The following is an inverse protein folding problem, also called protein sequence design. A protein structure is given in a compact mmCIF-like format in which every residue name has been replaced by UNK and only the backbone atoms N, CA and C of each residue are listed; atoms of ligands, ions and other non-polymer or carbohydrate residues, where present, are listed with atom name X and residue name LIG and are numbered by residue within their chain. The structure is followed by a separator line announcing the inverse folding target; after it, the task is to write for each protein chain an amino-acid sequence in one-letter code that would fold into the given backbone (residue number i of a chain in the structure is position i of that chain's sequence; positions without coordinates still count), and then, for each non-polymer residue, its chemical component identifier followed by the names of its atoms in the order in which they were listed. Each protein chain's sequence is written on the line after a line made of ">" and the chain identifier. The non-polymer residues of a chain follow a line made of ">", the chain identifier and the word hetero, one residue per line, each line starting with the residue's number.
data_IF_153767921973
#
_entry.id   IF_153767921973
#
_cell.length_a   1.000
_cell.length_b   1.000
_cell.length_c   1.000
_cell.angle_alpha   90.00
_cell.angle_beta   90.00
_cell.angle_gamma   90.00
#
_symmetry.space_group_name_H-M   'P 1'
#
loop_
_entity.id
_entity.type
_entity.pdbx_description
1 polymer ?
#
# COMPACT_ATOMS: atom_id res chain seq x y z
N UNK A 1 -12.79 -8.27 27.49
CA UNK A 1 -12.57 -8.21 25.74
C UNK A 1 -12.80 -6.86 25.70
N UNK A 2 -11.71 -6.40 24.96
CA UNK A 2 -11.85 -4.72 24.36
C UNK A 2 -11.95 -4.90 23.26
N UNK A 3 -13.01 -4.26 22.77
CA UNK A 3 -13.32 -4.34 21.86
C UNK A 3 -12.61 -2.85 21.14
N UNK A 4 -11.41 -3.92 20.30
CA UNK A 4 -10.75 -3.11 19.40
C UNK A 4 -11.13 -2.56 18.23
N UNK A 5 -12.05 -1.69 18.05
CA UNK A 5 -12.51 -0.99 16.65
C UNK A 5 -11.82 -1.21 15.93
N UNK A 6 -12.36 -2.17 14.75
CA UNK A 6 -12.00 -2.22 13.38
C UNK A 6 -11.39 -0.84 12.80
N UNK A 7 -9.76 -0.68 12.92
CA UNK A 7 -9.06 0.06 12.57
C UNK A 7 -10.45 0.79 10.94
N UNK A 8 -11.14 1.90 10.58
CA UNK A 8 -12.14 1.88 10.01
C UNK A 8 -11.37 1.76 8.45
N UNK A 9 -12.26 0.77 7.88
CA UNK A 9 -12.60 0.37 6.51
C UNK A 9 -11.99 1.13 5.32
N UNK A 10 -11.89 2.54 6.15
CA UNK A 10 -11.22 3.47 5.10
C UNK A 10 -9.01 3.60 5.46
N UNK A 11 -8.85 2.74 5.60
CA UNK A 11 -7.16 2.59 5.26
C UNK A 11 -7.55 1.90 4.17
N UNK A 12 -7.93 2.56 3.38
CA UNK A 12 -7.63 2.50 2.08
C UNK A 12 -6.63 3.64 1.94
N UNK A 13 -5.32 2.93 1.98
CA UNK A 13 -4.37 3.61 1.28
C UNK A 13 -4.59 5.19 1.28
N UNK A 14 -3.97 5.88 2.45
CA UNK A 14 -3.54 7.38 2.67
C UNK A 14 -2.61 7.49 1.63
N UNK A 15 -2.84 7.45 0.19
CA UNK A 15 -1.65 7.56 -0.98
C UNK A 15 -2.22 8.95 -1.52
N UNK A 16 -1.57 9.73 -1.26
CA UNK A 16 -1.89 10.53 -2.01
C UNK A 16 -1.00 11.03 -3.01
N UNK A 17 -1.66 10.97 -4.73
CA UNK A 17 -0.71 11.23 -5.89
C UNK A 17 -0.18 12.91 -5.62
N UNK A 18 0.85 13.53 -5.32
CA UNK A 18 1.35 14.74 -5.50
C UNK A 18 1.36 15.27 -6.42
N UNK A 19 0.83 14.98 -7.92
CA UNK A 19 0.15 15.54 -8.84
C UNK A 19 -0.85 16.60 -9.09
N UNK A 20 -0.45 17.32 -8.74
CA UNK A 20 -1.56 18.50 -8.17
C UNK A 20 -2.65 18.59 -9.60
N UNK A 21 -3.64 18.56 -9.60
CA UNK A 21 -4.76 18.64 -10.58
C UNK A 21 -4.68 19.13 -11.47
N UNK A 22 -4.24 21.06 -11.04
CA UNK A 22 -3.92 21.81 -11.63
C UNK A 22 -2.69 21.86 -13.01
N UNK A 23 -1.81 20.99 -12.61
CA UNK A 23 -0.65 20.82 -13.37
C UNK A 23 -0.84 19.93 -14.82
N UNK A 24 -1.94 18.43 -14.30
CA UNK A 24 -2.65 18.43 -15.65
C UNK A 24 -3.52 18.88 -16.09
N UNK A 25 -4.51 19.94 -15.76
CA UNK A 25 -5.15 21.14 -16.95
C UNK A 25 -4.61 21.82 -17.12
N UNK A 26 -3.22 22.39 -16.67
CA UNK A 26 -2.34 23.00 -17.51
C UNK A 26 -1.31 22.53 -18.88
N UNK A 27 -1.35 21.49 -18.49
CA UNK A 27 -0.47 20.44 -19.14
C UNK A 27 -1.33 20.18 -20.64
N UNK A 28 -2.68 19.73 -20.84
CA UNK A 28 -3.95 19.61 -21.34
C UNK A 28 -3.87 21.25 -22.31
N UNK A 29 -4.06 22.42 -21.24
CA UNK A 29 -4.50 23.26 -22.13
C UNK A 29 -2.97 23.96 -23.06
N UNK A 30 -1.61 23.62 -22.47
CA UNK A 30 -0.94 23.88 -23.60
C UNK A 30 -0.69 22.81 -24.28
N UNK A 31 -1.08 21.53 -24.44
CA UNK A 31 -1.28 20.81 -25.82
C UNK A 31 -2.06 21.17 -26.43
N UNK A 32 -3.58 21.67 -25.90
CA UNK A 32 -4.65 22.37 -26.90
C UNK A 32 -4.03 23.18 -27.67
N UNK A 33 -3.66 24.59 -27.60
CA UNK A 33 -2.63 25.31 -28.10
C UNK A 33 -1.50 25.21 -28.96
N UNK A 34 -0.67 24.22 -28.53
CA UNK A 34 0.22 23.75 -29.15
C UNK A 34 -0.11 22.99 -30.40
N UNK A 35 -1.39 22.30 -30.08
CA UNK A 35 -1.83 21.74 -31.67
C UNK A 35 -2.47 22.45 -32.38
N UNK A 36 -3.60 23.59 -31.82
CA UNK A 36 -4.16 24.69 -32.83
C UNK A 36 -2.95 25.78 -33.11
N UNK A 37 -2.09 25.79 -32.44
CA UNK A 37 -0.80 26.44 -33.13
C UNK A 37 -0.29 25.83 -34.54
N UNK A 38 0.30 24.61 -34.11
CA UNK A 38 0.91 23.80 -35.33
C UNK A 38 -0.30 23.16 -36.69
N UNK A 39 -1.86 23.55 -36.24
CA UNK A 39 -2.47 23.26 -37.28
C UNK A 39 -2.82 24.77 -38.38
N UNK A 40 -2.32 25.63 -37.64
CA UNK A 40 -2.36 26.96 -37.79
C UNK A 40 -0.92 27.01 -39.09
N UNK A 41 0.30 26.82 -38.57
CA UNK A 41 1.13 26.67 -39.51
C UNK A 41 1.19 25.37 -40.46
N UNK A 42 0.76 24.20 -40.59
CA UNK A 42 0.43 23.53 -41.43
C UNK A 42 -0.57 24.29 -42.34
N UNK A 43 -1.33 25.02 -42.37
CA UNK A 43 -2.26 25.98 -43.64
C UNK A 43 -1.52 26.69 -43.48
N UNK A 44 -0.88 27.52 -43.25
CA UNK A 44 -0.12 29.06 -43.77
C UNK A 44 0.67 28.60 -44.78
N UNK A 45 1.86 27.49 -43.99
CA UNK A 45 2.97 27.45 -44.00
C UNK A 45 3.72 25.92 -45.11
N UNK A 46 2.28 25.42 -44.82
CA UNK A 46 2.44 23.62 -45.56
C UNK A 46 3.26 23.10 -44.68
N UNK A 47 4.08 22.99 -43.91
CA UNK A 47 4.88 22.59 -42.97
C UNK A 47 4.28 21.97 -41.72
N UNK A 48 4.37 20.23 -42.09
CA UNK A 48 3.60 19.40 -41.00
C UNK A 48 5.17 19.29 -39.73
N UNK A 49 5.85 19.47 -40.10
CA UNK A 49 6.69 19.03 -39.03
C UNK A 49 6.30 19.24 -37.49
N UNK A 50 5.89 20.78 -37.34
CA UNK A 50 5.49 21.15 -35.82
C UNK A 50 4.58 20.16 -35.85
N UNK A 51 3.35 19.33 -36.12
CA UNK A 51 2.62 19.21 -35.69
C UNK A 51 2.85 17.78 -35.54
N UNK A 52 3.73 16.70 -36.22
CA UNK A 52 4.04 15.95 -35.95
C UNK A 52 4.73 15.53 -34.76
N UNK A 53 6.17 17.05 -34.62
CA UNK A 53 6.69 17.11 -33.03
C UNK A 53 5.52 17.32 -32.30
N UNK A 54 4.53 18.23 -31.70
CA UNK A 54 3.70 17.80 -31.02
C UNK A 54 2.83 16.49 -30.26
N UNK A 55 2.41 15.92 -31.81
CA UNK A 55 1.74 14.79 -31.69
C UNK A 55 2.60 13.44 -30.82
N UNK A 56 3.88 13.88 -31.19
CA UNK A 56 5.17 12.81 -30.76
C UNK A 56 5.27 12.88 -28.93
N UNK A 57 5.26 14.55 -29.18
CA UNK A 57 5.78 15.28 -27.45
C UNK A 57 4.17 14.42 -26.44
N UNK A 58 3.32 14.56 -27.47
CA UNK A 58 1.74 14.67 -26.38
C UNK A 58 2.00 12.69 -26.44
N UNK A 59 2.25 11.64 -27.25
CA UNK A 59 2.39 10.62 -26.87
C UNK A 59 3.50 10.13 -25.91
N UNK A 60 4.57 10.64 -26.26
CA UNK A 60 5.48 10.75 -24.98
C UNK A 60 4.82 10.90 -23.10
N UNK A 61 4.05 11.97 -23.28
CA UNK A 61 3.42 12.66 -22.08
C UNK A 61 2.75 11.69 -21.64
N UNK A 62 1.67 11.09 -22.72
CA UNK A 62 0.87 10.28 -22.40
C UNK A 62 1.43 8.64 -21.49
N UNK A 63 2.17 8.48 -22.69
CA UNK A 63 2.80 6.83 -22.06
C UNK A 63 3.59 7.43 -20.81
N UNK A 64 4.37 8.40 -20.21
CA UNK A 64 4.25 8.03 -19.14
C UNK A 64 2.93 8.59 -18.35
N UNK A 65 2.38 9.32 -18.26
CA UNK A 65 1.60 9.02 -16.94
C UNK A 65 0.82 7.62 -17.01
N UNK A 66 0.39 7.08 -18.09
CA UNK A 66 -0.17 5.59 -18.10
C UNK A 66 1.12 4.70 -17.13
N UNK A 67 2.42 4.67 -17.39
CA UNK A 67 3.54 4.18 -16.86
C UNK A 67 3.23 4.46 -15.54
N UNK A 68 2.88 5.68 -14.61
CA UNK A 68 2.77 6.29 -13.35
C UNK A 68 1.40 5.31 -12.95
N UNK A 69 0.41 5.49 -13.77
CA UNK A 69 -1.07 5.11 -13.46
C UNK A 69 -0.40 4.03 -12.95
N UNK A 70 -0.05 2.46 -13.67
CA UNK A 70 0.10 1.32 -13.46
C UNK A 70 1.02 0.87 -12.31
N UNK A 71 2.25 1.60 -12.42
CA UNK A 71 3.32 1.45 -11.25
C UNK A 71 2.35 1.99 -9.61
N UNK A 72 1.70 2.86 -9.57
CA UNK A 72 0.83 3.76 -8.26
C UNK A 72 0.18 2.76 -8.10
N UNK A 73 -0.65 2.03 -8.98
CA UNK A 73 -1.91 1.18 -8.69
C UNK A 73 -1.12 -0.20 -8.20
N UNK A 74 -0.10 -0.67 -8.29
CA UNK A 74 0.58 -1.61 -7.55
C UNK A 74 1.63 -1.48 -6.45
N UNK A 75 1.54 -0.92 -5.86
CA UNK A 75 2.32 0.00 -4.74
C UNK A 75 3.99 -0.08 -5.09
N UNK A 76 4.13 0.19 -6.27
CA UNK A 76 5.41 -0.25 -6.86
C UNK A 76 6.27 1.04 -6.19
N UNK A 77 5.79 2.15 -6.03
CA UNK A 77 6.77 3.50 -5.94
C UNK A 77 6.93 3.25 -3.94
N UNK A 78 6.18 2.71 -3.47
CA UNK A 78 6.26 2.47 -1.90
C UNK A 78 7.19 1.45 -1.18
N UNK A 79 7.35 0.29 -2.06
CA UNK A 79 8.36 -0.46 -2.08
C UNK A 79 10.06 -0.30 -2.74
N UNK A 80 9.90 0.23 -3.63
CA UNK A 80 10.71 1.37 -4.20
C UNK A 80 11.67 2.41 -2.93
N UNK A 81 10.45 3.16 -2.45
CA UNK A 81 11.29 3.76 -1.20
C UNK A 81 11.80 2.70 -0.44
N UNK A 82 10.72 1.83 -0.13
CA UNK A 82 11.18 1.06 1.32
C UNK A 82 12.63 0.29 1.02
N UNK A 83 13.29 0.25 -0.21
CA UNK A 83 14.39 -0.65 -0.51
C UNK A 83 15.50 0.22 -0.72
N UNK A 84 15.01 1.68 -1.31
CA UNK A 84 16.02 2.64 -1.58
C UNK A 84 16.39 3.38 -0.58
N UNK A 85 15.68 3.72 0.64
CA UNK A 85 16.12 4.32 1.99
C UNK A 85 16.94 3.65 2.69
N UNK A 86 17.96 4.67 3.07
CA UNK A 86 19.15 3.60 4.02
C UNK A 86 18.28 3.34 5.49
N UNK A 87 19.48 2.15 4.99
CA UNK A 87 19.11 1.62 6.56
C UNK A 87 19.80 2.50 7.84
N UNK A 88 18.72 2.78 9.22
CA UNK A 88 19.80 3.69 10.24
C UNK A 88 20.53 3.39 11.05
N UNK A 89 21.20 3.56 11.47
CA UNK A 89 21.82 3.14 12.65
C UNK A 89 21.18 4.41 14.34
N UNK A 90 20.46 3.02 14.95
CA UNK A 90 19.54 4.02 15.81
C UNK A 90 20.73 4.57 17.36
N UNK A 91 21.85 4.31 17.19
CA UNK A 91 22.91 4.99 18.08
C UNK A 91 23.34 6.24 17.83
N UNK A 92 22.88 6.46 16.59
CA UNK A 92 23.12 7.90 16.02
C UNK A 92 21.96 8.41 15.41
N UNK A 93 20.89 7.82 15.49
CA UNK A 93 19.92 9.01 15.11
C UNK A 93 19.25 9.70 15.60
N UNK A 94 18.71 10.60 15.31
CA UNK A 94 18.49 11.65 16.78
C UNK A 94 16.50 11.81 16.89
N UNK A 95 16.28 12.62 17.53
CA UNK A 95 15.15 12.52 17.72
C UNK A 95 14.21 13.44 16.57
N UNK A 96 13.38 12.57 16.62
CA UNK A 96 12.37 13.24 14.83
C UNK A 96 12.60 13.18 13.88
N UNK A 97 13.78 12.16 13.45
CA UNK A 97 14.62 11.30 12.11
C UNK A 97 13.84 10.35 12.21
N UNK A 98 13.17 10.67 10.63
CA UNK A 98 13.15 9.37 9.63
C UNK A 98 13.82 8.06 9.61
N UNK A 99 13.59 6.78 10.52
CA UNK A 99 14.75 5.64 10.23
C UNK A 99 13.98 4.80 10.12
N UNK A 100 14.81 3.95 9.11
CA UNK A 100 14.69 2.31 8.35
C UNK A 100 15.92 1.50 9.40
N UNK A 101 14.69 0.47 10.08
CA UNK A 101 15.03 -0.99 10.82
C UNK A 101 14.14 -1.83 10.12
N UNK A 102 15.08 -2.76 9.90
CA UNK A 102 14.75 -4.54 9.99
C UNK A 102 14.77 -5.06 11.24
N UNK A 103 14.59 -5.89 11.56
CA UNK A 103 15.26 -6.48 12.29
C UNK A 103 13.31 -7.94 13.09
N UNK A 104 14.16 -8.87 13.68
CA UNK A 104 13.07 -10.16 14.36
C UNK A 104 11.70 -8.68 15.49
N UNK A 105 10.84 -8.76 15.55
CA UNK A 105 9.91 -8.64 16.31
C UNK A 105 9.32 -9.13 17.80
N UNK A 106 8.93 -8.88 18.34
CA UNK A 106 8.46 -9.78 19.64
C UNK A 106 6.93 -8.75 19.77
N UNK A 107 6.26 -9.32 20.57
CA UNK A 107 5.32 -8.90 20.86
C UNK A 107 5.66 -7.75 22.46
N UNK A 108 4.55 -6.67 22.38
CA UNK A 108 4.76 -5.88 23.88
C UNK A 108 3.82 -6.33 24.73
N UNK A 109 2.70 -5.67 24.84
CA UNK A 109 1.62 -6.24 25.95
C UNK A 109 0.52 -7.10 25.57
N UNK A 110 0.04 -6.83 24.16
CA UNK A 110 -0.79 -7.93 23.83
C UNK A 110 -0.73 -8.32 22.14
N UNK A 111 -0.78 -9.95 21.71
CA UNK A 111 -0.33 -10.68 20.84
C UNK A 111 -1.95 -11.12 20.17
N UNK A 112 -1.54 -10.56 18.99
CA UNK A 112 -3.24 -11.08 18.36
C UNK A 112 -3.14 -12.27 17.98
N UNK A 113 -4.25 -12.76 16.96
CA UNK A 113 -4.52 -14.21 16.42
C UNK A 113 -4.90 -13.65 15.32
N UNK A 114 -3.85 -14.45 14.07
CA UNK A 114 -4.84 -14.60 12.87
C UNK A 114 -6.40 -14.98 12.57
N UNK A 115 -6.99 -14.49 11.74
CA UNK A 115 -7.96 -14.55 11.65
C UNK A 115 -9.00 -15.74 11.25
N UNK A 116 -8.65 -16.46 10.25
CA UNK A 116 -8.64 -17.53 9.62
C UNK A 116 -7.87 -18.49 10.06
N UNK A 117 -6.88 -18.55 10.12
CA UNK A 117 -5.50 -19.65 10.43
C UNK A 117 -5.48 -20.10 11.78
N UNK A 118 -5.92 -18.81 12.35
CA UNK A 118 -5.63 -18.79 13.94
C UNK A 118 -4.36 -19.56 14.48
N UNK A 119 -3.35 -18.39 13.84
CA UNK A 119 -2.37 -18.54 14.24
C UNK A 119 -1.93 -17.14 15.36
N UNK A 120 -1.27 -17.60 16.35
CA UNK A 120 -1.19 -17.09 17.10
C UNK A 120 0.14 -16.05 17.92
N UNK A 121 0.18 -15.36 18.37
CA UNK A 121 2.04 -14.41 18.48
C UNK A 121 1.35 -13.32 17.62
N UNK A 122 0.68 -12.88 16.96
CA UNK A 122 1.04 -11.87 15.98
C UNK A 122 0.93 -10.91 16.31
N UNK A 123 1.85 -9.22 15.57
CA UNK A 123 1.73 -7.92 16.10
C UNK A 123 1.15 -7.21 14.77
N UNK A 124 1.04 -7.94 12.99
CA UNK A 124 -0.01 -7.28 12.75
C UNK A 124 -0.84 -8.79 11.83
N UNK A 125 -1.83 -8.76 11.20
CA UNK A 125 -2.93 -9.38 10.89
C UNK A 125 -3.68 -8.68 9.91
N UNK A 126 -3.99 -9.16 8.42
CA UNK A 126 -4.52 -8.85 7.79
C UNK A 126 -5.61 -10.06 6.63
N UNK A 127 -6.76 -10.06 6.92
CA UNK A 127 -7.30 -10.99 6.15
C UNK A 127 -8.57 -10.29 5.08
N UNK A 128 -8.05 -10.73 3.66
CA UNK A 128 -9.03 -10.20 2.89
C UNK A 128 -10.11 -11.22 2.07
N UNK A 129 -11.63 -10.93 1.89
CA UNK A 129 -11.89 -11.68 1.44
C UNK A 129 -12.52 -10.82 -0.23
N UNK A 130 -12.55 -11.43 -1.15
CA UNK A 130 -12.84 -11.54 -2.64
C UNK A 130 -14.05 -12.33 -2.91
N UNK A 131 -15.00 -11.72 -3.73
CA UNK A 131 -15.90 -12.12 -4.69
C UNK A 131 -15.99 -11.80 -5.90
N UNK A 132 -16.16 -12.92 -6.59
CA UNK A 132 -15.86 -12.96 -8.01
C UNK A 132 -17.28 -12.50 -8.76
N UNK A 133 -17.06 -11.00 -9.31
CA UNK A 133 -18.54 -10.72 -9.79
C UNK A 133 -18.33 -11.05 -11.46
N UNK A 134 -19.60 -12.22 -11.61
CA UNK A 134 -19.25 -12.29 -13.25
C UNK A 134 -20.00 -11.67 -13.61
N UNK A 135 -19.65 -10.76 -14.58
CA UNK A 135 -20.86 -10.00 -15.08
C UNK A 135 -21.40 -10.80 -16.52
N UNK A 136 -22.89 -10.94 -16.30
CA UNK A 136 -23.87 -11.60 -17.00
C UNK A 136 -23.87 -11.23 -18.17
N UNK A 137 -24.52 -11.60 -19.40
CA UNK A 137 -25.31 -11.31 -20.29
C UNK A 137 -24.34 -11.33 -22.01
N UNK A 138 -22.91 -11.01 -21.91
CA UNK A 138 -22.09 -11.05 -23.24
C UNK A 138 -21.12 -11.80 -22.91
N UNK A 139 -20.64 -12.87 -23.29
CA UNK A 139 -19.67 -13.81 -23.19
C UNK A 139 -18.31 -13.72 -24.31
N UNK A 140 -18.15 -12.48 -24.49
CA UNK A 140 -16.93 -12.11 -26.03
C UNK A 140 -16.06 -11.81 -25.49
N UNK A 141 -15.82 -11.18 -24.05
CA UNK A 141 -14.54 -11.10 -23.26
C UNK A 141 -14.83 -10.99 -21.65
N UNK A 142 -14.27 -11.99 -21.02
CA UNK A 142 -14.54 -12.06 -19.42
C UNK A 142 -13.39 -11.17 -18.75
N UNK A 143 -13.98 -9.52 -18.69
CA UNK A 143 -13.24 -8.85 -17.32
C UNK A 143 -13.54 -9.99 -16.35
N UNK A 144 -12.95 -10.18 -15.92
CA UNK A 144 -12.58 -11.13 -14.63
C UNK A 144 -12.59 -10.06 -14.22
N UNK A 145 -13.25 -9.82 -13.02
CA UNK A 145 -13.04 -8.77 -11.72
C UNK A 145 -13.47 -9.41 -10.37
N UNK A 146 -12.36 -9.66 -9.45
CA UNK A 146 -12.36 -9.85 -8.38
C UNK A 146 -12.58 -8.37 -7.44
N UNK A 147 -13.22 -8.57 -6.62
CA UNK A 147 -14.16 -7.17 -5.73
C UNK A 147 -14.13 -7.71 -4.92
N UNK A 148 -12.83 -6.59 -3.75
CA UNK A 148 -12.85 -6.84 -2.85
C UNK A 148 -14.35 -6.66 -1.74
N UNK A 149 -14.71 -8.09 -1.09
CA UNK A 149 -16.20 -7.93 -0.31
C UNK A 149 -15.90 -7.50 0.88
N UNK A 150 -14.86 -7.82 1.42
CA UNK A 150 -14.61 -7.54 3.54
C UNK A 150 -12.83 -7.63 3.55
N UNK A 151 -12.41 -6.70 4.45
CA UNK A 151 -11.31 -6.30 5.28
C UNK A 151 -11.30 -6.26 6.29
N UNK A 152 -10.09 -7.02 6.70
CA UNK A 152 -9.82 -6.99 8.48
C UNK A 152 -8.75 -6.78 8.59
N UNK A 153 -8.00 -5.57 9.49
CA UNK A 153 -6.51 -5.49 9.33
C UNK A 153 -6.50 -5.06 11.09
N UNK A 154 -5.75 -5.51 11.55
CA UNK A 154 -5.19 -5.51 13.39
C UNK A 154 -3.74 -5.56 13.12
N UNK A 155 -3.27 -4.25 14.03
CA UNK A 155 -2.00 -4.46 14.26
C UNK A 155 -2.01 -3.69 16.11
N UNK A 156 -0.75 -4.25 16.47
CA UNK A 156 -0.76 -4.10 18.17
C UNK A 156 1.11 -3.63 18.13
N UNK A 157 1.13 -2.66 19.12
CA UNK A 157 2.77 -2.04 19.31
C UNK A 157 3.15 -3.43 19.93
N UNK A 158 4.51 -3.52 19.54
CA UNK A 158 5.70 -4.10 19.18
C UNK A 158 7.13 -4.02 19.26
N UNK A 159 7.85 -5.06 20.01
CA UNK A 159 9.31 -4.53 20.09
C UNK A 159 10.16 -4.80 18.67
N UNK A 160 10.56 -4.60 18.20
CA UNK A 160 11.74 -4.80 16.91
C UNK A 160 12.95 -4.45 17.76
N UNK A 161 14.64 -5.47 17.25
CA UNK A 161 15.59 -5.38 17.91
C UNK A 161 16.15 -5.35 16.25
N UNK A 162 16.80 -3.92 16.24
CA UNK A 162 17.41 -3.44 14.94
C UNK A 162 18.85 -4.88 14.63
N UNK A 163 19.21 -5.39 13.62
CA UNK A 163 19.91 -6.37 13.18
C UNK A 163 21.31 -5.48 13.51
N UNK A 164 21.66 -4.10 13.22
CA UNK A 164 22.79 -3.50 13.09
C UNK A 164 23.47 -2.96 14.83
N UNK A 165 22.63 -2.39 15.15
CA UNK A 165 22.55 -1.94 16.61
C UNK A 165 22.76 -3.26 17.17
N UNK A 166 21.68 -3.75 17.61
CA UNK A 166 20.77 -4.58 18.21
C UNK A 166 20.01 -4.42 19.30
N UNK A 167 20.02 -2.61 19.12
CA UNK A 167 18.93 -1.85 20.25
C UNK A 167 17.34 -2.61 20.00
N UNK A 168 16.61 -2.65 21.00
CA UNK A 168 15.15 -2.99 21.09
C UNK A 168 14.59 -1.83 21.26
N UNK A 169 14.09 -1.69 20.04
CA UNK A 169 12.95 -0.23 20.46
C UNK A 169 11.43 -0.66 19.90
N UNK A 170 10.58 0.16 21.33
CA UNK A 170 8.79 0.14 20.74
C UNK A 170 8.73 0.76 19.31
N UNK A 171 8.01 0.10 18.68
CA UNK A 171 7.30 1.03 17.88
C UNK A 171 5.43 0.70 18.16
N UNK A 172 5.49 1.85 17.81
CA UNK A 172 3.83 2.37 18.26
C UNK A 172 2.69 2.05 16.81
N UNK A 173 2.38 0.76 16.71
CA UNK A 173 1.08 0.31 15.78
C UNK A 173 0.17 -0.04 16.03
N UNK A 174 -0.50 0.69 17.30
CA UNK A 174 -1.50 0.27 18.13
C UNK A 174 -2.71 0.76 17.98
N UNK A 175 -3.57 1.16 18.34
CA UNK A 175 -4.78 1.99 17.76
C UNK A 175 -4.56 3.26 18.01
N UNK A 176 -5.04 3.92 16.48
CA UNK A 176 -4.92 5.14 16.21
C UNK A 176 -3.77 5.39 15.29
N UNK A 177 -2.66 4.47 15.01
CA UNK A 177 -1.83 4.34 14.35
C UNK A 177 -2.43 4.53 12.71
N UNK A 178 -1.58 5.48 11.98
CA UNK A 178 -1.87 5.27 10.54
C UNK A 178 -0.90 3.89 10.13
N UNK A 179 -0.91 2.57 10.40
CA UNK A 179 -0.30 1.92 9.41
C UNK A 179 -0.39 1.74 8.40
N UNK A 180 0.77 1.54 7.02
CA UNK A 180 0.80 0.90 5.82
C UNK A 180 1.52 -0.04 6.27
N UNK A 181 0.77 -1.08 5.85
CA UNK A 181 1.48 -2.64 5.45
C UNK A 181 1.66 -3.40 3.85
N UNK A 182 3.09 -3.21 3.77
CA UNK A 182 3.39 -3.55 2.64
C UNK A 182 3.48 -5.17 2.30
N UNK A 183 2.84 -6.04 3.22
CA UNK A 183 2.62 -7.32 3.06
C UNK A 183 1.83 -7.98 2.03
N UNK A 184 2.52 -9.07 1.54
CA UNK A 184 1.71 -10.23 0.53
C UNK A 184 0.91 -11.21 1.11
N UNK A 185 0.13 -10.91 1.19
CA UNK A 185 -0.95 -11.87 2.07
C UNK A 185 -1.30 -12.96 0.85
N UNK A 186 -1.27 -14.51 1.64
CA UNK A 186 -1.21 -15.76 1.39
C UNK A 186 -2.63 -16.09 0.73
N UNK A 187 -2.59 -16.66 -0.46
CA UNK A 187 -4.05 -17.19 -0.74
C UNK A 187 -4.20 -18.31 0.35
N UNK A 188 -5.35 -18.47 0.90
CA UNK A 188 -5.84 -19.52 1.93
C UNK A 188 -6.97 -20.56 0.83
N UNK A 189 -7.89 -20.01 0.84
CA UNK A 189 -9.10 -20.38 0.42
C UNK A 189 -9.22 -19.83 -1.13
N UNK A 190 -9.68 -21.13 -2.07
CA UNK A 190 -10.12 -20.11 -3.69
C UNK A 190 -11.45 -21.03 -3.60
N UNK A 191 -12.86 -20.95 -3.51
CA UNK A 191 -13.80 -21.57 -4.15
C UNK A 191 -14.29 -21.66 -5.44
N UNK A 192 -14.68 -22.65 -6.09
CA UNK A 192 -15.12 -22.59 -7.26
C UNK A 192 -16.79 -22.62 -7.02
N UNK A 193 -17.40 -22.34 -8.71
CA UNK A 193 -18.73 -22.25 -8.77
C UNK A 193 -19.60 -23.78 -8.29
N UNK A 194 -20.26 -23.21 -7.28
CA UNK A 194 -20.89 -24.67 -7.01
C UNK A 194 -20.75 -26.06 -5.88
N UNK A 195 -19.67 -25.67 -5.52
CA UNK A 195 -18.75 -26.42 -4.11
C UNK A 195 -19.65 -26.16 -2.69
N UNK A 196 -19.98 -26.96 -2.23
CA UNK A 196 -19.95 -27.04 -1.07
C UNK A 196 -19.03 -26.43 0.20
N UNK A 197 -18.75 -25.34 0.96
CA UNK A 197 -18.02 -24.28 1.19
C UNK A 197 -17.60 -25.60 2.76
N UNK A 198 -16.03 -25.31 2.78
CA UNK A 198 -15.81 -26.17 4.35
C UNK A 198 -16.19 -25.71 5.22
N UNK A 199 -16.58 -26.28 6.19
CA UNK A 199 -17.24 -25.89 7.62
C UNK A 199 -16.93 -24.63 8.04
N UNK A 200 -15.46 -24.75 8.14
CA UNK A 200 -14.52 -23.82 9.02
C UNK A 200 -14.80 -22.26 8.24
N UNK A 201 -14.64 -22.35 6.88
CA UNK A 201 -15.33 -20.90 5.82
C UNK A 201 -16.28 -20.79 6.19
N UNK A 202 -17.59 -21.61 5.96
CA UNK A 202 -19.18 -21.45 6.72
C UNK A 202 -19.01 -20.67 8.02
N UNK A 203 -18.43 -21.02 9.09
CA UNK A 203 -18.03 -20.68 10.60
C UNK A 203 -17.50 -19.31 10.14
N UNK A 204 -16.55 -18.98 9.60
CA UNK A 204 -15.63 -17.50 9.35
C UNK A 204 -16.99 -16.34 8.75
N UNK A 205 -17.28 -16.98 7.95
CA UNK A 205 -18.23 -15.94 7.20
C UNK A 205 -19.68 -15.23 7.91
N UNK A 206 -20.22 -16.65 8.99
CA UNK A 206 -21.64 -16.42 9.63
C UNK A 206 -21.12 -15.80 10.65
N UNK A 207 -19.77 -15.81 11.23
CA UNK A 207 -19.09 -14.81 12.42
C UNK A 207 -19.27 -13.29 12.31
N UNK A 208 -19.00 -13.05 10.85
CA UNK A 208 -18.80 -11.83 10.27
C UNK A 208 -20.31 -11.51 9.55
N UNK A 209 -20.90 -12.38 9.55
CA UNK A 209 -22.71 -11.50 9.14
C UNK A 209 -22.40 -11.88 7.09
N UNK A 210 -21.19 -12.03 6.89
CA UNK A 210 -21.60 -12.49 5.53
C UNK A 210 -21.84 -13.76 5.09
N UNK A 211 -22.42 -13.34 3.68
CA UNK A 211 -23.37 -14.38 2.79
C UNK A 211 -22.90 -15.48 2.29
N UNK A 212 -22.92 -16.93 2.76
CA UNK A 212 -22.56 -17.88 2.52
C UNK A 212 -23.05 -18.68 0.93
N UNK A 213 -23.29 -17.71 0.42
CA UNK A 213 -24.38 -18.15 -1.09
C UNK A 213 -23.16 -18.48 -1.74
N UNK A 214 -23.42 -19.72 -2.42
CA UNK A 214 -22.13 -20.15 -3.51
C UNK A 214 -22.07 -19.04 -4.25
N UNK A 215 -20.94 -18.74 -3.65
CA UNK A 215 -20.88 -17.30 -4.34
C UNK A 215 -18.80 -18.21 -4.76
N UNK A 216 -18.30 -17.71 -6.22
CA UNK A 216 -16.89 -18.10 -5.99
C UNK A 216 -16.15 -16.81 -4.98
N UNK A 217 -15.44 -17.01 -4.28
CA UNK A 217 -14.90 -16.62 -3.25
C UNK A 217 -13.15 -17.21 -3.43
N UNK A 218 -12.72 -15.91 -2.54
CA UNK A 218 -10.91 -15.94 -2.15
C UNK A 218 -10.81 -15.51 -1.26
N UNK A 219 -10.22 -16.03 -0.31
CA UNK A 219 -9.66 -15.78 0.91
C UNK A 219 -8.19 -15.56 1.28
N UNK A 220 -7.57 -14.22 1.38
CA UNK A 220 -6.31 -13.95 1.72
C UNK A 220 -6.31 -13.73 2.82
N UNK A 221 -4.96 -14.01 3.27
CA UNK A 221 -4.35 -13.85 4.97
C UNK A 221 -3.06 -13.60 5.10
N UNK A 222 -2.22 -12.42 5.53
CA UNK A 222 -1.23 -12.20 5.65
C UNK A 222 -1.16 -11.40 7.62
N UNK A 223 0.14 -12.02 8.08
CA UNK A 223 0.66 -11.68 9.08
C UNK A 223 2.20 -11.82 9.78
N UNK A 224 2.31 -10.88 10.66
CA UNK A 224 3.81 -10.56 10.65
C UNK A 224 3.40 -11.66 12.61
N UNK A 225 4.40 -12.84 12.80
CA UNK A 225 4.01 -13.03 14.30
C UNK A 225 5.47 -13.18 14.65
N UNK A 226 5.88 -13.18 15.91
CA UNK A 226 7.18 -13.32 16.77
C UNK A 226 7.91 -13.85 16.21
N UNK A 227 9.24 -13.29 16.03
CA UNK A 227 10.60 -13.86 15.47
C UNK A 227 10.11 -13.81 14.12
N UNK A 228 9.35 -13.39 13.69
CA UNK A 228 9.95 -13.15 12.40
C UNK A 228 10.20 -11.43 11.83
N UNK A 229 11.39 -11.74 10.74
CA UNK A 229 12.21 -10.20 10.50
C UNK A 229 11.25 -9.58 10.00
N UNK A 230 10.66 -8.60 10.04
CA UNK A 230 10.30 -6.90 9.61
C UNK A 230 10.74 -5.81 8.77
N UNK A 231 10.58 -5.14 8.33
CA UNK A 231 10.70 -3.83 7.82
C UNK A 231 9.97 -2.97 8.40
N UNK A 232 10.56 -2.02 9.20
CA UNK A 232 9.31 -0.48 9.47
C UNK A 232 10.71 1.20 8.94
N UNK A 233 9.61 1.67 8.46
CA UNK A 233 9.70 3.18 8.56
C UNK A 233 9.04 4.07 9.34
N UNK A 234 9.61 4.38 10.22
CA UNK A 234 8.48 5.49 10.96
C UNK A 234 9.52 7.08 11.76
N UNK A 235 9.07 7.74 12.49
CA UNK A 235 9.75 8.98 12.89
C UNK A 235 10.10 8.33 13.92
N UNK A 236 11.61 8.52 14.44
CA UNK A 236 12.23 8.04 16.26
C UNK A 236 12.09 9.12 17.34
N UNK A 237 10.96 8.60 17.86
CA UNK A 237 10.69 9.63 18.84
C UNK A 237 11.65 8.82 20.08
N UNK A 238 12.78 9.82 20.89
CA UNK A 238 13.65 9.77 22.31
C UNK A 238 12.98 10.38 23.18
N UNK A 239 12.17 9.83 24.03
CA UNK A 239 11.49 10.32 25.65
C UNK A 239 12.62 9.69 26.78
N UNK A 240 13.53 10.63 26.94
CA UNK A 240 14.81 10.89 27.66
C UNK A 240 16.10 9.93 26.93
N UNK A 241 16.79 9.36 27.67
CA UNK A 241 18.26 8.78 27.22
C UNK A 241 18.26 7.64 26.91
N UNK A 242 17.31 6.59 27.31
CA UNK A 242 16.87 5.56 27.26
C UNK A 242 15.52 4.62 26.46
N UNK A 243 14.76 5.56 26.07
CA UNK A 243 14.03 5.19 25.87
C UNK A 243 13.39 5.55 24.24
N UNK A 244 13.68 4.32 23.35
CA UNK A 244 13.60 5.03 22.12
C UNK A 244 12.21 4.56 22.07
N UNK A 245 10.91 5.16 21.01
CA UNK A 245 10.09 4.65 20.44
C UNK A 245 10.05 4.42 19.04
N UNK A 246 9.40 4.12 18.08
CA UNK A 246 9.22 4.55 16.74
C UNK A 246 7.52 4.79 16.30
N UNK A 247 7.28 6.09 16.01
CA UNK A 247 6.01 6.27 15.82
C UNK A 247 5.53 6.84 14.91
N UNK A 248 4.55 7.17 14.02
CA UNK A 248 3.84 7.45 12.80
C UNK A 248 4.25 8.64 12.63
N UNK A 249 5.06 9.09 11.45
CA UNK A 249 5.50 11.07 11.13
C UNK A 249 4.15 11.35 11.34
N UNK A 250 4.40 12.69 12.23
CA UNK A 250 3.64 13.63 12.18
C UNK A 250 2.87 14.24 10.98
N UNK A 251 4.00 14.54 9.78
CA UNK A 251 3.62 15.20 8.45
C UNK A 251 3.70 14.07 7.42
N UNK A 252 3.07 14.46 6.55
CA UNK A 252 3.25 13.63 4.92
C UNK A 252 4.97 13.62 4.60
N UNK A 253 5.14 11.85 4.13
CA UNK A 253 6.70 11.74 3.92
C UNK A 253 6.58 11.81 2.81
N UNK A 254 6.90 12.13 1.67
CA UNK A 254 7.58 12.17 0.16
C UNK A 254 8.63 10.57 -0.04
N UNK A 255 8.45 10.01 -0.73
CA UNK A 255 9.25 9.25 -1.20
C UNK A 255 10.00 9.92 -2.25
N UNK A 256 10.05 11.14 -2.73
CA UNK A 256 11.15 12.06 -3.31
C UNK A 256 10.95 11.76 -5.01
N UNK A 257 11.59 12.19 -5.63
CA UNK A 257 11.70 11.56 -7.67
C UNK A 257 12.42 10.44 -7.38
N UNK A 258 12.10 9.79 -7.98
CA UNK A 258 12.75 8.49 -7.97
C UNK A 258 13.04 8.21 -9.70
N UNK A 259 13.53 9.07 -9.85
CA UNK A 259 14.23 9.26 -11.48
C UNK A 259 14.56 8.15 -12.46
N UNK A 260 14.97 6.85 -11.14
CA UNK A 260 15.89 5.94 -12.08
C UNK A 260 14.70 5.05 -12.38
N UNK A 261 13.63 5.04 -12.24
CA UNK A 261 12.50 4.46 -12.60
C UNK A 261 10.77 5.30 -13.22
N UNK A 262 11.04 6.93 -13.57
CA UNK A 262 10.48 7.34 -13.71
C UNK A 262 9.44 7.94 -13.14
N UNK A 263 8.91 7.48 -11.86
CA UNK A 263 8.24 7.38 -10.81
C UNK A 263 7.47 8.68 -10.30
N UNK A 264 6.51 9.53 -10.64
CA UNK A 264 6.40 10.67 -9.44
C UNK A 264 6.28 10.44 -7.94
N UNK A 265 6.77 11.27 -7.39
CA UNK A 265 6.27 11.19 -5.87
C UNK A 265 5.57 10.96 -5.55
N UNK A 266 5.36 10.03 -4.18
CA UNK A 266 3.99 9.78 -3.95
C UNK A 266 4.33 10.40 -2.28
N UNK A 267 3.18 10.93 -1.71
CA UNK A 267 2.94 11.75 -0.71
C UNK A 267 2.72 10.30 0.52
N UNK A 268 3.26 10.03 1.48
CA UNK A 268 2.28 8.63 2.55
C UNK A 268 2.41 9.53 3.92
N UNK A 269 1.10 9.28 4.30
CA UNK A 269 1.02 9.53 5.74
C UNK A 269 0.64 8.17 6.84
N UNK A 270 1.68 7.67 7.28
CA UNK A 270 1.73 6.38 8.40
C UNK A 270 3.01 5.83 8.37
N UNK A 271 3.23 5.09 9.34
CA UNK A 271 4.13 4.24 9.67
C UNK A 271 3.90 2.92 8.27
N UNK A 272 5.14 2.61 7.86
CA UNK A 272 5.29 1.58 7.09
C UNK A 272 5.88 0.25 7.55
N UNK A 273 5.56 -0.78 7.34
CA UNK A 273 5.61 -2.15 8.28
C UNK A 273 5.87 -2.84 6.75
N UNK A 274 6.28 -3.87 6.69
CA UNK A 274 6.68 -4.34 5.32
C UNK A 274 7.51 -6.03 5.99
N UNK A 275 6.70 -7.11 5.96
CA UNK A 275 7.66 -8.61 6.04
C UNK A 275 9.50 -8.43 5.05
N UNK A 276 10.40 -8.38 5.62
CA UNK A 276 11.77 -8.56 5.17
C UNK A 276 11.73 -9.95 4.64
#
# INVERSE_FOLDING_TARGET
>A
MNNLSPSSSNAATHYYISTPKTAIFILLFLFIIGVGVSLFILIEVHNALFLIASLLLSAIVSALLLWNAVCFRRNTALLLFLRSFPVSDLRHACHGQLVHITGPVSCADVCLESSYEKVGGCVYTSTLLYEYEGFGLNAKQPCFLWKLAYSERFSTDFYISDKNSGIRTLVKAGYGCGLIPLIVESRLVYTRKNRILSPNLTKWLTDRNLSADSRVIRLEEGYIKEGDCATVIGMLHKAGDDIAMIVQPPELVSTGCLWQRLLYPVNFDGLLLARS
#
